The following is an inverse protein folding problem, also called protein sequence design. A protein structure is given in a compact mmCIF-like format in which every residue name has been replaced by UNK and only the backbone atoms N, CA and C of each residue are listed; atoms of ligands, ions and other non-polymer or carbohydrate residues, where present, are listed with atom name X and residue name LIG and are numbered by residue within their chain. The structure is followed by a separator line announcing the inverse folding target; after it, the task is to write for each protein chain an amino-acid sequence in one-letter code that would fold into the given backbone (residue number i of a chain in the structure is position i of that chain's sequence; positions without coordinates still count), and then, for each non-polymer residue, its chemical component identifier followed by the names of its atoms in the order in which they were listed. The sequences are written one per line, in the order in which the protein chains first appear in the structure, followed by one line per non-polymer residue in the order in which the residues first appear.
data_IF_593875158774
#
_entry.id   IF_593875158774
#
_cell.length_a   1.000
_cell.length_b   1.000
_cell.length_c   1.000
_cell.angle_alpha   90.00
_cell.angle_beta   90.00
_cell.angle_gamma   90.00
#
_symmetry.space_group_name_H-M   'P 1'
#
loop_
_entity.id
_entity.type
_entity.pdbx_description
1 polymer ?
#
# COMPACT_ATOMS: atom_id res chain seq x y z
N UNK A 1 3.22 16.77 28.81
CA UNK A 1 2.01 16.39 28.36
C UNK A 1 1.42 16.19 27.12
N UNK A 2 0.87 15.06 26.27
CA UNK A 2 0.72 14.33 25.17
C UNK A 2 -0.32 15.00 24.06
N UNK A 3 -0.08 15.33 23.08
CA UNK A 3 -1.66 15.71 22.39
C UNK A 3 -2.96 14.99 22.26
N UNK A 4 -2.72 13.63 22.50
CA UNK A 4 -3.64 13.13 22.68
C UNK A 4 -5.01 13.73 24.00
N UNK A 5 -3.73 13.91 24.83
CA UNK A 5 -3.91 13.96 26.76
C UNK A 5 -4.53 14.86 26.67
N UNK A 6 -4.67 16.64 25.64
CA UNK A 6 -5.54 17.42 25.50
C UNK A 6 -6.95 17.22 25.16
N UNK A 7 -7.03 16.68 23.95
CA UNK A 7 -7.86 16.08 23.34
C UNK A 7 -9.36 15.32 23.72
N UNK A 8 -8.70 14.83 25.26
CA UNK A 8 -9.84 13.82 25.81
C UNK A 8 -10.31 14.51 26.99
N UNK A 9 -11.42 14.48 26.53
CA UNK A 9 -12.55 15.06 27.91
C UNK A 9 -12.01 14.45 29.44
N UNK A 10 -12.24 15.15 30.24
CA UNK A 10 -11.69 14.68 32.15
C UNK A 10 -12.43 13.67 32.44
N UNK A 11 -13.84 13.15 31.97
CA UNK A 11 -13.86 12.61 32.72
C UNK A 11 -13.32 10.97 31.83
N UNK A 12 -13.25 10.88 30.76
CA UNK A 12 -12.83 9.54 30.05
C UNK A 12 -11.01 9.41 30.83
N UNK A 13 -10.54 10.62 31.24
CA UNK A 13 -8.95 10.32 31.52
C UNK A 13 -9.35 9.61 32.92
N UNK A 14 -9.97 10.38 33.64
CA UNK A 14 -10.54 9.92 35.23
C UNK A 14 -10.99 8.31 35.12
N UNK A 15 -12.39 7.49 34.24
CA UNK A 15 -12.58 6.36 34.29
C UNK A 15 -11.66 5.26 33.19
N UNK A 16 -9.91 5.76 32.81
CA UNK A 16 -9.10 4.96 32.06
C UNK A 16 -8.21 5.00 33.35
N UNK A 17 -7.82 6.12 33.95
CA UNK A 17 -6.74 6.05 35.12
C UNK A 17 -7.61 5.37 36.22
N UNK A 18 -8.75 5.36 36.44
CA UNK A 18 -9.35 4.73 37.50
C UNK A 18 -9.26 3.04 37.68
N UNK A 19 -9.65 2.81 35.94
CA UNK A 19 -9.45 1.08 35.79
C UNK A 19 -8.07 0.52 36.21
N UNK A 20 -7.12 1.09 35.27
CA UNK A 20 -5.71 1.31 35.68
C UNK A 20 -5.03 0.91 36.92
N UNK A 21 -5.61 1.64 37.57
CA UNK A 21 -4.92 1.63 39.01
C UNK A 21 -5.74 0.73 40.27
N UNK A 22 -6.77 0.02 39.35
CA UNK A 22 -7.60 -1.27 40.24
C UNK A 22 -7.06 -2.48 39.14
N UNK A 23 -6.28 -2.52 38.59
CA UNK A 23 -5.93 -3.33 37.33
C UNK A 23 -7.29 -4.09 37.04
N UNK A 24 -8.47 -3.35 36.42
CA UNK A 24 -9.55 -3.88 35.64
C UNK A 24 -9.36 -3.74 34.08
N UNK A 25 -8.55 -4.37 33.34
CA UNK A 25 -8.15 -3.95 32.15
C UNK A 25 -9.03 -5.01 31.21
N UNK A 26 -10.28 -4.55 30.67
CA UNK A 26 -10.97 -4.41 30.03
C UNK A 26 -10.63 -4.11 28.45
N UNK A 27 -10.95 -5.15 27.64
CA UNK A 27 -10.79 -4.47 26.16
C UNK A 27 -11.72 -3.30 25.41
N UNK A 28 -12.64 -3.04 26.11
CA UNK A 28 -13.49 -1.74 25.70
C UNK A 28 -13.20 -0.78 26.52
N UNK A 29 -11.85 -0.77 27.41
CA UNK A 29 -11.61 0.55 28.00
C UNK A 29 -11.20 1.87 27.29
N UNK A 30 -11.24 1.79 26.06
CA UNK A 30 -10.25 2.62 25.21
C UNK A 30 -11.54 3.01 24.50
N UNK A 31 -12.39 2.56 24.24
CA UNK A 31 -13.96 2.85 23.21
C UNK A 31 -13.80 3.97 23.12
N UNK A 32 -14.22 4.67 24.31
CA UNK A 32 -14.91 6.21 24.53
C UNK A 32 -13.72 7.43 24.31
N UNK A 33 -12.43 7.17 24.61
CA UNK A 33 -10.96 7.63 24.24
C UNK A 33 -11.42 7.64 23.14
N UNK A 34 -11.07 6.42 22.21
CA UNK A 34 -11.05 5.91 20.88
C UNK A 34 -12.13 7.20 20.05
N UNK A 35 -13.25 6.88 20.49
CA UNK A 35 -13.75 8.00 19.62
C UNK A 35 -13.84 9.34 19.56
N UNK A 36 -13.59 10.08 20.96
CA UNK A 36 -13.44 11.04 21.46
C UNK A 36 -12.23 11.36 20.22
N UNK A 37 -11.17 10.93 20.08
CA UNK A 37 -10.19 11.20 19.11
C UNK A 37 -9.94 11.31 17.74
N UNK A 38 -10.99 9.87 17.57
CA UNK A 38 -11.47 9.97 16.28
C UNK A 38 -12.27 11.22 15.59
N UNK A 39 -13.08 11.62 16.01
CA UNK A 39 -14.13 12.56 16.15
C UNK A 39 -13.05 14.06 16.12
N UNK A 40 -12.35 14.62 16.89
CA UNK A 40 -11.17 15.59 16.85
C UNK A 40 -10.53 15.12 15.52
N UNK A 41 -9.71 13.95 15.17
CA UNK A 41 -9.27 13.99 13.98
C UNK A 41 -10.04 13.60 12.63
N UNK A 42 -11.13 13.77 12.29
CA UNK A 42 -12.32 14.02 11.59
C UNK A 42 -12.64 15.41 10.87
N UNK A 43 -12.79 15.99 12.60
CA UNK A 43 -13.30 17.72 12.14
C UNK A 43 -12.15 18.50 11.73
N UNK A 44 -10.67 18.07 11.88
CA UNK A 44 -9.75 19.09 11.91
C UNK A 44 -8.54 18.15 11.13
N UNK A 45 -7.94 17.33 11.06
CA UNK A 45 -6.52 17.16 10.91
C UNK A 45 -6.81 15.91 9.72
N UNK A 46 -7.93 15.54 9.75
CA UNK A 46 -8.37 14.57 8.74
C UNK A 46 -8.70 15.59 7.54
N UNK A 47 -9.97 16.83 7.73
CA UNK A 47 -9.78 17.81 6.69
C UNK A 47 -8.50 18.35 5.58
N UNK A 48 -7.76 18.77 7.02
CA UNK A 48 -6.64 19.62 6.34
C UNK A 48 -5.51 18.99 5.69
N UNK A 49 -5.84 17.16 6.17
CA UNK A 49 -4.75 16.02 5.60
C UNK A 49 -5.46 16.30 3.59
N UNK A 50 -6.52 16.06 3.55
CA UNK A 50 -7.21 16.16 2.11
C UNK A 50 -7.14 16.98 1.58
N UNK A 51 -6.75 19.06 2.28
CA UNK A 51 -6.40 19.61 1.44
C UNK A 51 -5.06 19.80 1.05
N UNK A 52 -4.25 18.73 1.84
CA UNK A 52 -2.87 19.53 2.09
C UNK A 52 -2.25 19.03 0.87
N UNK A 53 -0.87 19.61 0.72
CA UNK A 53 -0.41 19.47 -1.14
C UNK A 53 0.33 17.82 -1.45
N UNK A 54 0.65 17.02 0.26
CA UNK A 54 0.95 15.88 -0.13
C UNK A 54 -0.14 14.65 -0.10
N UNK A 55 -0.99 15.07 -0.09
CA UNK A 55 -2.70 14.13 -0.30
C UNK A 55 -2.94 14.39 -2.27
N UNK A 56 -3.22 15.99 -2.51
CA UNK A 56 -3.27 16.29 -3.74
C UNK A 56 -2.54 15.87 -4.68
N UNK A 57 -0.94 16.34 -4.70
CA UNK A 57 -0.02 15.59 -4.87
C UNK A 57 -0.30 14.22 -5.74
N UNK A 58 -0.48 13.00 -3.85
CA UNK A 58 -0.61 11.99 -4.61
C UNK A 58 -1.91 11.16 -5.38
N UNK A 59 -2.90 12.11 -5.51
CA UNK A 59 -3.99 11.72 -6.51
C UNK A 59 -3.72 12.35 -7.73
N UNK A 60 -2.81 13.45 -7.77
CA UNK A 60 -2.87 13.77 -8.73
C UNK A 60 -1.65 12.85 -9.45
N UNK A 61 -0.35 12.45 -8.96
CA UNK A 61 0.42 11.33 -9.70
C UNK A 61 -0.21 10.20 -9.87
N UNK A 62 -1.82 9.56 -9.82
CA UNK A 62 -2.45 8.43 -9.91
C UNK A 62 -2.12 7.46 -8.91
N UNK A 63 -1.44 7.96 -7.62
CA UNK A 63 -1.50 6.93 -6.45
C UNK A 63 0.09 6.94 -6.48
N UNK A 64 1.06 7.19 -7.16
CA UNK A 64 2.33 7.15 -6.36
C UNK A 64 2.82 7.68 -6.12
N UNK A 65 3.29 7.31 -4.80
CA UNK A 65 4.33 7.80 -4.21
C UNK A 65 5.66 8.54 -4.25
N UNK A 66 5.39 10.12 -4.11
CA UNK A 66 6.72 10.72 -4.53
C UNK A 66 8.26 10.40 -3.92
N UNK A 67 8.01 9.90 -2.46
CA UNK A 67 8.88 9.41 -1.24
C UNK A 67 9.57 8.37 -1.97
N UNK A 68 8.88 7.35 -2.83
CA UNK A 68 9.23 6.15 -3.86
C UNK A 68 9.79 6.30 -5.32
N UNK A 69 9.42 7.37 -5.53
CA UNK A 69 10.05 8.17 -6.62
C UNK A 69 11.11 8.32 -6.67
N UNK A 70 12.11 7.01 -6.49
CA UNK A 70 13.71 7.19 -6.64
C UNK A 70 13.96 7.69 -8.26
N UNK A 71 14.54 9.11 -8.41
CA UNK A 71 15.20 9.73 -9.63
C UNK A 71 15.65 9.20 -10.67
N UNK A 72 15.17 7.94 -10.72
CA UNK A 72 16.19 6.91 -11.97
C UNK A 72 15.67 6.00 -12.25
N UNK A 73 14.44 6.32 -13.25
CA UNK A 73 14.16 6.60 -14.24
C UNK A 73 13.02 5.08 -15.08
N UNK A 74 11.39 5.69 -14.01
CA UNK A 74 10.27 5.72 -14.73
C UNK A 74 9.55 6.63 -15.30
N UNK A 75 9.99 8.15 -15.01
CA UNK A 75 8.58 8.59 -15.38
C UNK A 75 8.68 9.89 -16.52
N UNK A 76 8.13 8.28 -17.91
CA UNK A 76 7.64 8.83 -19.29
C UNK A 76 7.15 7.17 -20.07
N UNK A 77 6.39 6.47 -19.11
CA UNK A 77 5.71 5.69 -20.54
C UNK A 77 4.67 6.53 -20.97
N UNK A 78 4.62 7.32 -21.80
CA UNK A 78 3.86 7.58 -22.31
C UNK A 78 3.06 5.99 -23.46
N UNK A 79 1.94 6.13 -22.71
CA UNK A 79 1.14 4.74 -23.08
C UNK A 79 0.85 4.68 -24.51
N UNK A 80 1.89 4.64 -25.68
CA UNK A 80 1.20 4.33 -26.81
C UNK A 80 0.73 2.80 -27.21
N UNK A 81 -0.48 2.77 -27.02
CA UNK A 81 -1.51 1.71 -27.34
C UNK A 81 -1.03 1.47 -28.65
N UNK A 82 -0.13 1.51 -29.13
CA UNK A 82 0.32 0.70 -30.65
C UNK A 82 0.19 -0.47 -30.65
N UNK A 83 0.12 -1.12 -31.56
CA UNK A 83 0.00 -2.86 -31.71
C UNK A 83 1.87 -2.58 -31.37
N UNK A 84 1.88 -4.00 -30.43
CA UNK A 84 3.42 -4.33 -30.37
C UNK A 84 3.90 -4.84 -32.03
N UNK A 85 5.45 -4.72 -31.74
CA UNK A 85 6.07 -6.13 -32.68
C UNK A 85 5.79 -7.37 -32.00
N UNK A 86 5.75 -8.11 -32.82
CA UNK A 86 5.51 -9.48 -32.98
C UNK A 86 6.53 -9.90 -32.14
N UNK A 87 7.07 -10.26 -30.81
CA UNK A 87 8.12 -10.69 -30.30
C UNK A 87 8.15 -11.99 -30.60
N UNK A 88 9.98 -12.87 -31.02
CA UNK A 88 9.70 -14.09 -31.23
C UNK A 88 9.77 -15.09 -30.18
N UNK A 89 8.70 -15.92 -29.22
CA UNK A 89 9.30 -16.28 -28.29
C UNK A 89 10.62 -17.39 -27.78
N UNK A 90 11.00 -17.74 -28.71
CA UNK A 90 12.67 -18.19 -28.78
C UNK A 90 13.42 -17.76 -28.25
N UNK A 91 13.19 -16.16 -28.69
CA UNK A 91 14.76 -15.49 -28.18
C UNK A 91 14.48 -15.15 -26.79
N UNK A 92 13.60 -14.74 -26.30
CA UNK A 92 13.00 -14.25 -24.78
C UNK A 92 13.69 -15.25 -23.60
N UNK A 93 13.90 -16.45 -24.12
CA UNK A 93 14.59 -17.46 -22.97
C UNK A 93 16.22 -17.86 -23.03
N UNK A 94 16.57 -17.00 -23.74
CA UNK A 94 18.26 -17.01 -23.48
C UNK A 94 18.54 -16.00 -22.68
N UNK A 95 17.95 -16.12 -21.22
CA UNK A 95 18.40 -14.99 -20.13
C UNK A 95 20.83 -15.66 -19.55
N UNK A 96 20.80 -14.97 -20.46
CA UNK A 96 22.23 -15.35 -20.14
C UNK A 96 22.85 -13.81 -19.01
N UNK A 97 22.25 -13.15 -18.81
CA UNK A 97 22.51 -11.76 -18.04
C UNK A 97 21.72 -11.52 -16.63
N UNK A 98 21.11 -12.34 -16.38
CA UNK A 98 20.43 -12.41 -15.00
C UNK A 98 20.75 -13.18 -14.28
N UNK A 99 22.71 -13.10 -13.87
CA UNK A 99 23.78 -13.42 -12.92
C UNK A 99 24.46 -11.82 -12.13
N UNK A 100 23.73 -10.83 -12.44
CA UNK A 100 24.46 -10.10 -12.03
C UNK A 100 23.15 -8.65 -11.50
N UNK A 101 22.51 -9.27 -11.11
CA UNK A 101 22.02 -7.66 -9.46
C UNK A 101 20.44 -8.54 -9.14
N UNK A 102 20.88 -9.08 -8.22
CA UNK A 102 19.93 -9.38 -6.81
C UNK A 102 18.61 -9.33 -7.05
N UNK A 103 17.94 -9.48 -7.13
CA UNK A 103 16.19 -9.48 -6.91
C UNK A 103 15.92 -10.87 -6.10
N UNK A 104 14.92 -9.90 -5.38
CA UNK A 104 14.70 -11.64 -3.89
C UNK A 104 13.53 -11.83 -5.09
N UNK A 105 13.68 -13.22 -5.56
CA UNK A 105 12.42 -14.10 -6.45
C UNK A 105 11.56 -14.00 -5.09
N UNK A 106 10.10 -12.93 -5.01
CA UNK A 106 9.13 -13.59 -3.99
C UNK A 106 7.92 -14.09 -4.55
N UNK A 107 7.80 -14.39 -5.87
CA UNK A 107 7.03 -15.47 -6.19
C UNK A 107 7.57 -16.68 -7.03
N UNK A 108 8.15 -17.86 -6.11
CA UNK A 108 8.13 -19.01 -6.67
C UNK A 108 7.14 -19.86 -7.17
N UNK A 109 6.96 -19.05 -8.49
CA UNK A 109 6.65 -19.81 -9.70
C UNK A 109 8.01 -20.64 -10.60
N UNK A 110 7.58 -22.27 -10.36
CA UNK A 110 8.50 -23.05 -10.93
C UNK A 110 7.69 -22.80 -12.47
N UNK A 111 9.11 -23.10 -13.50
CA UNK A 111 8.86 -23.26 -15.00
C UNK A 111 7.59 -24.20 -15.55
N UNK A 112 7.73 -25.00 -14.66
CA UNK A 112 6.54 -26.05 -14.77
C UNK A 112 5.11 -25.77 -14.14
N UNK A 113 4.92 -24.66 -13.15
CA UNK A 113 3.79 -23.69 -13.47
C UNK A 113 3.46 -23.01 -14.48
N UNK A 114 4.10 -22.55 -14.95
CA UNK A 114 3.59 -21.31 -16.23
C UNK A 114 3.38 -22.09 -17.18
N UNK A 115 4.00 -23.21 -17.23
CA UNK A 115 3.39 -23.99 -18.54
C UNK A 115 2.18 -25.05 -18.18
N UNK A 116 1.30 -25.20 -17.19
CA UNK A 116 0.55 -25.77 -16.79
C UNK A 116 -0.82 -25.39 -17.91
N UNK A 117 -1.14 -24.06 -18.50
CA UNK A 117 -2.15 -23.48 -18.91
C UNK A 117 -1.94 -23.77 -20.86
N UNK A 118 -0.58 -24.38 -21.19
CA UNK A 118 -0.29 -23.83 -21.98
C UNK A 118 -1.35 -25.52 -22.93
N UNK A 119 -1.22 -26.34 -22.79
CA UNK A 119 -1.96 -27.23 -23.36
C UNK A 119 -3.18 -27.22 -23.55
N UNK A 120 -4.02 -26.21 -22.70
CA UNK A 120 -5.57 -25.94 -22.91
C UNK A 120 -5.69 -24.42 -24.10
N UNK A 121 -4.89 -23.87 -24.83
CA UNK A 121 -5.16 -23.28 -25.68
C UNK A 121 -4.52 -23.80 -27.46
N UNK A 122 -4.54 -24.82 -26.99
CA UNK A 122 -3.66 -25.88 -28.34
C UNK A 122 -4.56 -26.63 -29.15
N UNK A 123 -6.27 -26.34 -28.67
CA UNK A 123 -7.47 -26.87 -29.19
C UNK A 123 -7.92 -26.15 -30.19
N UNK A 124 -8.28 -26.35 -30.89
CA UNK A 124 -9.28 -25.61 -32.11
C UNK A 124 -8.83 -24.39 -33.20
N UNK A 125 -8.89 -24.34 -34.36
CA UNK A 125 -8.65 -25.02 -35.75
C UNK A 125 -7.98 -24.43 -36.55
N UNK A 126 -7.73 -25.11 -37.60
CA UNK A 126 -8.32 -26.72 -38.90
C UNK A 126 -7.00 -27.00 -39.00
#
# INVERSE_FOLDING_TARGET
NSIVSKQLKPATKTYIRDNIKKQQIDSVMFDQAQTEIQTVMEENAYQMFLTSDIYLEYVRSGGENPAYMNSNGLGSLKVDCGYLPTLNEEEEWSCADLKHKLLPSILGLSSKTLRATASVRATETV
#
